data_IF_565281409905
#
_entry.id   IF_565281409905
#
_cell.length_a   1.000
_cell.length_b   1.000
_cell.length_c   1.000
_cell.angle_alpha   90.00
_cell.angle_beta   90.00
_cell.angle_gamma   90.00
#
_symmetry.space_group_name_H-M   'P 1'
#
loop_
_entity.id
_entity.type
_entity.pdbx_description
1 polymer ?
#
# COMPACT_ATOMS: atom_id res chain seq x y z
N UNK A 1 -1.94 -25.35 -20.81
CA UNK A 1 -2.63 -24.35 -19.75
C UNK A 1 -0.84 -24.26 -19.05
N UNK A 2 -0.37 -23.16 -18.89
CA UNK A 2 0.73 -22.53 -18.29
C UNK A 2 0.23 -22.48 -17.25
N UNK A 3 1.15 -23.48 -15.71
CA UNK A 3 1.19 -23.52 -14.40
C UNK A 3 1.95 -22.07 -14.09
N UNK A 4 0.84 -21.12 -13.80
CA UNK A 4 1.21 -19.83 -13.12
C UNK A 4 2.13 -20.34 -12.08
N UNK A 5 3.37 -20.05 -12.28
CA UNK A 5 4.08 -19.99 -10.85
C UNK A 5 3.71 -18.79 -10.26
N UNK A 6 3.49 -18.85 -8.98
CA UNK A 6 3.58 -18.10 -7.85
C UNK A 6 4.93 -17.66 -7.53
N UNK A 7 5.06 -16.84 -7.19
CA UNK A 7 6.42 -16.66 -6.73
C UNK A 7 6.12 -15.76 -5.56
N UNK A 8 6.33 -16.44 -4.61
CA UNK A 8 5.71 -15.70 -3.25
C UNK A 8 6.77 -14.62 -2.48
N UNK A 9 7.64 -14.00 -3.36
CA UNK A 9 7.90 -12.48 -3.11
C UNK A 9 8.91 -11.98 -4.25
N UNK A 10 8.49 -10.93 -4.95
CA UNK A 10 9.14 -9.76 -5.41
C UNK A 10 10.45 -9.26 -5.47
N UNK A 11 10.42 -8.58 -4.37
CA UNK A 11 12.29 -8.48 -3.79
C UNK A 11 12.35 -9.39 -2.36
N UNK A 12 13.48 -9.60 -2.28
CA UNK A 12 14.40 -10.11 -1.44
C UNK A 12 14.82 -9.13 -0.59
N UNK A 13 14.67 -8.58 1.18
CA UNK A 13 15.26 -7.75 2.23
C UNK A 13 15.99 -8.65 2.74
N UNK A 14 17.25 -8.36 3.08
CA UNK A 14 17.99 -8.48 3.98
C UNK A 14 17.65 -7.86 5.30
N UNK A 15 18.26 -8.81 6.59
CA UNK A 15 18.31 -8.17 8.24
C UNK A 15 18.18 -6.87 8.81
N UNK A 16 18.97 -6.12 7.41
CA UNK A 16 18.88 -4.95 7.79
C UNK A 16 17.76 -3.42 7.32
N UNK A 17 16.87 -4.38 6.87
CA UNK A 17 16.10 -4.12 6.17
C UNK A 17 16.21 -3.45 4.45
N UNK A 18 17.28 -4.06 4.06
CA UNK A 18 17.59 -3.62 2.71
C UNK A 18 17.32 -4.54 1.34
N UNK A 19 16.66 -3.94 0.23
CA UNK A 19 16.86 -4.77 -0.71
C UNK A 19 18.35 -5.34 -1.54
N UNK A 20 18.46 -6.83 -1.76
CA UNK A 20 19.67 -7.44 -2.39
C UNK A 20 19.36 -8.10 -3.92
N UNK A 21 20.41 -8.49 -4.06
CA UNK A 21 19.87 -9.07 -5.83
C UNK A 21 18.86 -10.10 -5.78
N UNK A 22 18.57 -10.82 -6.91
CA UNK A 22 17.21 -11.47 -6.74
C UNK A 22 17.65 -12.91 -7.40
N UNK A 23 17.52 -13.69 -6.41
CA UNK A 23 17.67 -15.14 -6.54
C UNK A 23 17.26 -15.34 -7.54
N UNK A 24 17.36 -16.71 -8.36
CA UNK A 24 16.86 -17.69 -9.56
C UNK A 24 15.42 -17.49 -9.60
N UNK A 25 14.49 -17.72 -8.57
CA UNK A 25 13.02 -17.75 -8.90
C UNK A 25 12.47 -16.37 -8.89
N UNK A 26 12.92 -15.49 -8.65
CA UNK A 26 12.76 -14.22 -8.72
C UNK A 26 12.73 -13.54 -9.93
N UNK A 27 14.12 -13.90 -11.10
CA UNK A 27 14.09 -13.58 -12.21
C UNK A 27 13.32 -15.09 -12.87
N UNK A 28 12.68 -15.03 -12.49
CA UNK A 28 11.64 -15.80 -13.45
C UNK A 28 10.50 -14.83 -13.98
N UNK A 29 10.09 -14.24 -12.59
CA UNK A 29 9.07 -12.99 -12.73
C UNK A 29 9.66 -11.92 -14.22
N UNK A 30 9.02 -11.25 -15.17
CA UNK A 30 9.02 -10.88 -16.58
C UNK A 30 9.35 -9.27 -15.95
N UNK A 31 9.11 -8.72 -14.97
CA UNK A 31 9.41 -7.30 -14.57
C UNK A 31 10.36 -7.29 -13.73
N UNK A 32 10.90 -7.72 -12.79
CA UNK A 32 11.97 -8.44 -12.11
C UNK A 32 13.44 -8.58 -13.05
N UNK A 33 13.09 -9.69 -14.09
CA UNK A 33 13.85 -10.19 -14.84
C UNK A 33 14.58 -8.69 -16.29
N UNK A 34 13.51 -7.95 -16.23
CA UNK A 34 13.73 -6.74 -17.03
C UNK A 34 14.44 -5.52 -16.05
N UNK A 35 13.92 -4.96 -15.22
CA UNK A 35 14.51 -4.16 -13.95
C UNK A 35 15.74 -5.05 -13.91
N UNK A 36 16.05 -5.99 -13.46
CA UNK A 36 17.75 -6.48 -13.69
C UNK A 36 18.54 -6.51 -14.67
N UNK A 37 18.40 -7.15 -15.99
CA UNK A 37 18.76 -6.77 -17.12
C UNK A 37 18.99 -5.80 -17.84
N UNK A 38 18.58 -4.28 -17.68
CA UNK A 38 18.22 -3.05 -17.99
C UNK A 38 19.70 -2.48 -17.18
N UNK A 39 19.81 -3.09 -15.94
CA UNK A 39 21.08 -2.44 -15.26
C UNK A 39 22.12 -2.80 -16.05
N UNK A 40 23.08 -2.55 -16.55
CA UNK A 40 24.51 -2.52 -17.16
C UNK A 40 25.93 -2.50 -16.37
N UNK A 41 25.26 -2.11 -15.04
CA UNK A 41 26.79 -2.04 -14.12
C UNK A 41 26.90 -3.35 -13.73
N UNK A 42 27.88 -4.02 -12.98
CA UNK A 42 28.79 -5.09 -12.61
C UNK A 42 28.49 -5.04 -11.36
N UNK A 43 28.08 -4.48 -10.42
CA UNK A 43 27.28 -4.66 -9.27
C UNK A 43 26.07 -4.48 -8.91
N UNK A 44 25.27 -4.21 -10.13
CA UNK A 44 23.62 -4.34 -10.33
C UNK A 44 23.58 -3.11 -9.22
N UNK A 45 24.13 -1.80 -8.97
CA UNK A 45 24.10 -0.94 -8.19
C UNK A 45 22.31 -0.63 -8.59
N UNK A 46 22.46 0.18 -9.90
CA UNK A 46 20.93 0.46 -10.27
C UNK A 46 19.77 0.25 -9.95
N UNK A 47 19.63 -1.66 -10.34
CA UNK A 47 18.69 -2.68 -9.78
C UNK A 47 18.64 -2.38 -8.07
N UNK A 48 20.13 -2.48 -7.50
CA UNK A 48 19.18 -2.44 -6.32
C UNK A 48 18.96 -0.88 -5.69
N UNK A 49 19.25 -0.17 -6.52
CA UNK A 49 18.86 1.79 -6.31
C UNK A 49 16.73 1.55 -6.38
N UNK A 50 16.44 1.24 -7.43
CA UNK A 50 15.32 1.39 -7.63
C UNK A 50 14.48 0.01 -7.05
N UNK A 51 15.15 -1.03 -6.20
CA UNK A 51 14.53 -1.75 -5.64
C UNK A 51 14.49 -1.32 -3.82
N UNK A 52 15.06 -0.39 -3.47
CA UNK A 52 15.23 0.67 -2.37
C UNK A 52 14.11 1.60 -2.74
N UNK A 53 13.74 2.32 -3.66
CA UNK A 53 12.56 2.61 -4.42
C UNK A 53 11.16 1.98 -4.20
N UNK A 54 11.09 0.80 -4.79
CA UNK A 54 9.73 -0.21 -4.85
C UNK A 54 9.56 -0.34 -3.43
N UNK A 55 10.52 -0.80 -2.32
CA UNK A 55 10.12 -1.05 -1.22
C UNK A 55 9.75 0.09 -0.27
N UNK A 56 10.48 0.98 -0.42
CA UNK A 56 10.09 2.21 0.42
C UNK A 56 8.50 2.57 0.32
N UNK A 57 8.17 2.75 -1.00
CA UNK A 57 6.85 2.55 -1.82
C UNK A 57 5.92 1.44 -1.75
N UNK A 58 6.43 1.06 -2.02
CA UNK A 58 5.46 -0.29 -1.63
C UNK A 58 5.23 -1.14 -0.69
N UNK A 59 6.13 -1.37 0.34
CA UNK A 59 5.82 -2.43 1.46
C UNK A 59 4.92 -1.18 2.70
N UNK A 60 3.88 -1.86 3.18
CA UNK A 60 3.70 -1.43 4.20
C UNK A 60 4.25 -1.49 5.53
N UNK A 61 5.02 -2.11 5.78
CA UNK A 61 6.39 -2.44 6.55
C UNK A 61 8.12 -1.92 6.45
N UNK A 62 7.34 -0.56 5.38
CA UNK A 62 8.88 -0.22 5.00
C UNK A 62 9.21 1.17 6.01
N UNK A 63 10.02 1.43 6.75
CA UNK A 63 10.21 2.74 7.41
C UNK A 63 9.34 3.79 7.29
N UNK A 64 9.34 4.63 6.14
CA UNK A 64 8.21 5.14 5.43
C UNK A 64 7.11 5.45 5.73
N UNK A 65 6.78 4.47 5.31
CA UNK A 65 5.52 3.87 5.52
C UNK A 65 4.82 3.76 7.39
N UNK A 66 5.30 3.50 8.38
CA UNK A 66 5.32 3.01 9.46
C UNK A 66 5.70 4.54 9.98
N UNK A 67 5.86 5.31 9.74
CA UNK A 67 6.32 7.05 9.92
C UNK A 67 5.24 7.70 9.29
N UNK A 68 4.32 7.27 8.66
CA UNK A 68 3.22 7.37 8.26
C UNK A 68 3.52 8.84 7.21
N UNK A 69 4.31 8.66 6.49
CA UNK A 69 4.58 9.94 5.25
C UNK A 69 3.60 9.49 4.10
N UNK A 70 3.68 10.62 3.29
CA UNK A 70 2.50 10.65 1.90
C UNK A 70 3.33 9.77 0.88
N UNK A 71 3.10 9.50 -0.12
CA UNK A 71 4.37 8.61 -0.90
C UNK A 71 4.81 9.61 -1.56
N UNK A 72 4.44 11.21 -2.06
CA UNK A 72 5.46 12.21 -2.00
C UNK A 72 6.50 12.24 -0.97
N UNK A 73 6.91 11.73 0.23
CA UNK A 73 7.65 12.00 1.37
C UNK A 73 8.60 10.93 1.43
N UNK A 74 7.58 9.62 0.99
CA UNK A 74 8.09 7.93 1.14
C UNK A 74 9.02 8.23 -0.01
N UNK A 75 8.86 9.08 -1.38
CA UNK A 75 9.80 8.92 -2.53
C UNK A 75 11.23 9.39 -2.15
N UNK A 76 11.26 10.95 -1.51
CA UNK A 76 12.43 11.68 -1.14
C UNK A 76 13.12 10.69 -0.04
N UNK A 77 12.46 10.31 0.19
CA UNK A 77 12.95 9.27 1.77
C UNK A 77 13.73 8.23 0.99
N UNK A 78 13.04 7.56 -0.21
CA UNK A 78 13.91 6.74 -0.96
C UNK A 78 15.05 6.91 -2.03
N UNK A 79 14.88 8.08 -2.31
CA UNK A 79 15.84 9.01 -3.18
C UNK A 79 17.29 9.10 -2.17
N UNK A 80 16.63 9.54 -1.06
CA UNK A 80 18.14 9.82 -0.43
C UNK A 80 18.85 8.70 -0.03
N UNK A 81 18.03 7.29 0.59
CA UNK A 81 18.37 6.43 1.05
C UNK A 81 19.27 5.22 -0.09
N UNK A 82 18.43 5.47 -1.35
CA UNK A 82 19.23 4.82 -2.48
C UNK A 82 20.17 5.50 -3.19
N UNK A 83 20.35 6.78 -2.84
CA UNK A 83 21.70 7.47 -3.56
C UNK A 83 21.69 7.68 -4.91
N UNK A 84 20.08 7.96 -4.85
CA UNK A 84 19.74 8.90 -6.63
C UNK A 84 19.79 9.99 -6.88
N UNK A 85 19.73 10.83 -8.29
CA UNK A 85 19.61 11.58 -8.03
C UNK A 85 18.26 12.63 -7.67
N UNK A 86 18.88 13.85 -7.11
CA UNK A 86 17.39 14.38 -6.32
C UNK A 86 16.03 14.55 -7.41
N UNK A 87 15.92 14.61 -8.51
CA UNK A 87 15.04 14.34 -9.63
C UNK A 87 15.08 13.21 -10.78
N UNK A 88 15.12 12.09 -9.75
CA UNK A 88 14.70 10.62 -9.92
C UNK A 88 13.26 10.96 -9.85
N UNK A 89 12.66 10.00 -11.18
CA UNK A 89 11.43 9.43 -11.33
C UNK A 89 10.53 8.58 -11.31
N UNK A 90 10.20 7.82 -10.93
CA UNK A 90 10.21 6.55 -10.57
C UNK A 90 9.44 6.25 -12.90
N UNK A 91 10.10 5.39 -13.56
CA UNK A 91 9.19 4.96 -15.13
C UNK A 91 7.72 4.22 -14.28
N UNK A 92 7.38 3.64 -15.58
CA UNK A 92 6.17 2.65 -16.03
C UNK A 92 6.44 1.35 -15.05
N UNK A 93 7.85 0.49 -15.56
CA UNK A 93 8.26 -0.16 -15.01
C UNK A 93 7.98 -0.64 -13.21
N UNK A 94 8.62 0.59 -12.64
CA UNK A 94 8.59 0.50 -11.06
C UNK A 94 7.51 0.81 -10.65
N UNK A 95 6.92 2.25 -10.91
CA UNK A 95 5.68 2.12 -10.63
C UNK A 95 4.72 0.65 -10.61
N UNK A 96 4.85 0.02 -11.66
CA UNK A 96 3.82 -1.37 -11.59
C UNK A 96 4.57 -2.69 -10.46
N UNK A 97 5.78 -2.28 -9.98
CA UNK A 97 6.27 -3.05 -9.26
C UNK A 97 5.75 -2.72 -8.06
N UNK A 98 6.08 -1.44 -7.62
CA UNK A 98 5.52 -0.96 -6.61
C UNK A 98 3.89 -1.24 -6.33
N UNK A 99 3.35 -1.16 -7.15
CA UNK A 99 2.08 -1.85 -7.06
C UNK A 99 1.86 -2.87 -6.77
N UNK A 100 2.38 -3.94 -7.35
CA UNK A 100 2.55 -5.45 -7.52
C UNK A 100 3.43 -5.83 -6.47
N UNK A 101 3.87 -5.18 -5.04
CA UNK A 101 5.11 -5.51 -4.29
C UNK A 101 3.98 -4.99 -3.22
N UNK A 102 3.05 -3.91 -3.22
CA UNK A 102 2.01 -3.18 -2.54
C UNK A 102 1.23 -4.36 -1.95
N UNK A 103 0.31 -4.87 -3.09
CA UNK A 103 -0.67 -6.11 -3.52
C UNK A 103 -0.55 -7.24 -2.81
N UNK A 104 0.86 -7.68 -2.92
CA UNK A 104 1.98 -9.01 -2.22
C UNK A 104 1.73 -8.74 -0.58
N UNK A 105 2.13 -7.45 -0.30
CA UNK A 105 2.72 -7.46 1.23
C UNK A 105 1.05 -6.94 2.03
N UNK A 106 0.46 -6.41 1.47
CA UNK A 106 -0.65 -6.08 2.39
C UNK A 106 -1.67 -7.22 2.43
N UNK A 107 -1.50 -7.25 3.82
CA UNK A 107 -2.51 -8.33 4.36
C UNK A 107 -4.19 -8.46 4.35
N UNK A 108 -4.62 -8.90 4.58
CA UNK A 108 -6.42 -9.16 4.88
C UNK A 108 -6.68 -7.73 5.45
N UNK A 109 -6.21 -7.72 6.46
CA UNK A 109 -6.95 -6.33 7.66
C UNK A 109 -6.51 -5.40 6.79
N UNK A 110 -5.13 -5.43 6.54
CA UNK A 110 -4.56 -3.75 5.99
C UNK A 110 -5.58 -3.30 4.53
N UNK A 111 -5.74 -4.53 3.62
CA UNK A 111 -7.10 -4.10 2.64
C UNK A 111 -7.98 -4.25 2.87
N UNK A 112 -8.59 -4.78 4.07
CA UNK A 112 -9.81 -4.21 4.71
C UNK A 112 -9.69 -2.27 5.11
N UNK A 113 -9.04 -1.80 5.64
CA UNK A 113 -8.58 -0.42 6.22
C UNK A 113 -8.48 0.49 4.89
N UNK A 114 -7.93 0.23 3.65
CA UNK A 114 -7.28 0.94 2.57
C UNK A 114 -9.04 1.02 1.88
N UNK A 115 -10.01 -0.14 1.49
CA UNK A 115 -11.30 -0.29 1.49
C UNK A 115 -12.28 0.12 2.00
N UNK A 116 -12.21 0.96 3.34
CA UNK A 116 -12.80 1.80 4.34
C UNK A 116 -12.65 3.20 3.72
N UNK A 117 -11.42 3.50 3.73
CA UNK A 117 -10.80 4.75 3.86
C UNK A 117 -11.26 5.27 2.55
N UNK A 118 -11.16 4.33 1.07
CA UNK A 118 -11.80 5.16 -0.33
C UNK A 118 -13.36 4.96 -0.32
N UNK A 119 -13.71 4.37 0.66
CA UNK A 119 -15.43 4.15 0.66
C UNK A 119 -15.42 5.45 1.20
N UNK A 120 -15.10 5.98 2.74
CA UNK A 120 -15.26 7.25 3.44
C UNK A 120 -14.68 8.46 2.54
N UNK A 121 -13.78 8.35 1.27
CA UNK A 121 -13.22 8.91 0.84
C UNK A 121 -14.27 9.42 -0.29
N UNK A 122 -15.04 8.60 -1.44
CA UNK A 122 -15.90 8.16 -2.08
C UNK A 122 -17.21 8.88 -1.31
N UNK A 123 -17.45 8.65 -0.34
CA UNK A 123 -19.15 9.35 0.24
C UNK A 123 -18.41 10.90 0.56
N UNK A 124 -17.48 11.20 0.70
CA UNK A 124 -17.18 12.73 0.97
C UNK A 124 -17.25 13.61 -0.31
N UNK A 125 -16.51 13.15 -1.72
CA UNK A 125 -17.21 13.34 -3.04
C UNK A 125 -18.34 13.58 -3.26
N UNK A 126 -19.07 12.37 -2.93
CA UNK A 126 -20.45 12.79 -3.05
C UNK A 126 -21.43 13.79 -2.59
N UNK A 127 -21.12 13.79 -1.39
CA UNK A 127 -21.42 15.16 -0.55
C UNK A 127 -20.79 16.42 -1.39
N UNK A 128 -19.66 16.69 -1.66
CA UNK A 128 -18.91 17.78 -2.49
C UNK A 128 -19.79 18.31 -3.74
N UNK A 129 -19.93 17.22 -4.39
CA UNK A 129 -20.93 17.09 -5.61
C UNK A 129 -22.30 17.56 -5.25
N UNK A 130 -23.26 17.01 -4.31
CA UNK A 130 -24.19 17.46 -3.92
C UNK A 130 -24.29 19.08 -3.89
N UNK A 131 -23.50 18.93 -2.70
CA UNK A 131 -23.13 20.16 -2.68
C UNK A 131 -23.18 21.84 -3.48
N UNK A 132 -22.11 21.33 -4.61
CA UNK A 132 -22.08 21.75 -6.00
C UNK A 132 -23.67 22.11 -6.46
N UNK A 133 -24.38 20.69 -6.76
CA UNK A 133 -25.66 21.23 -7.01
C UNK A 133 -26.98 22.08 -6.38
N UNK A 134 -26.56 21.64 -5.33
CA UNK A 134 -27.42 22.97 -4.27
C UNK A 134 -26.93 23.99 -4.17
N UNK A 135 -26.01 24.50 -4.17
CA UNK A 135 -25.53 26.10 -4.77
C UNK A 135 -25.65 26.79 -6.21
N UNK A 136 -25.69 25.27 -7.01
CA UNK A 136 -25.85 25.99 -8.61
C UNK A 136 -27.68 26.11 -8.62
N UNK A 137 -28.34 25.54 -7.76
CA UNK A 137 -29.99 25.35 -7.75
C UNK A 137 -30.16 26.49 -7.02
N UNK A 138 -29.81 26.85 -6.03
CA UNK A 138 -30.46 28.07 -5.14
C UNK A 138 -29.92 29.31 -5.90
N UNK A 139 -28.93 29.11 -6.36
CA UNK A 139 -28.95 31.11 -7.51
C UNK A 139 -29.87 31.19 -8.83
N UNK A 140 -31.15 30.14 -9.44
CA UNK A 140 -31.22 30.18 -10.05
C UNK A 140 -33.11 29.84 -9.86
N UNK A 141 -33.52 29.69 -8.73
CA UNK A 141 -34.90 29.24 -8.31
C UNK A 141 -35.73 30.17 -7.85
N UNK A 142 -36.71 29.71 -8.09
CA UNK A 142 -37.79 30.81 -7.35
C UNK A 142 -39.14 29.91 -7.91
N UNK A 143 -39.04 28.12 -8.38
CA UNK A 143 -40.26 27.78 -8.67
C UNK A 143 -40.43 26.45 -7.07
N UNK A 144 -41.89 26.40 -7.31
CA UNK A 144 -42.08 25.19 -6.19
C UNK A 144 -40.98 23.59 -6.39
N UNK A 145 -41.20 23.39 -7.56
CA UNK A 145 -40.51 22.11 -8.18
C UNK A 145 -39.04 21.47 -8.18
N UNK A 146 -38.51 22.84 -7.82
CA UNK A 146 -37.01 23.39 -7.76
C UNK A 146 -36.76 23.03 -6.18
N UNK A 147 -37.84 23.27 -5.34
CA UNK A 147 -37.68 23.48 -3.92
C UNK A 147 -37.28 22.22 -3.85
N UNK A 148 -38.57 21.63 -4.28
CA UNK A 148 -38.96 20.01 -3.86
C UNK A 148 -37.29 19.48 -4.06
N UNK A 149 -37.00 19.80 -5.17
CA UNK A 149 -35.34 18.73 -5.81
C UNK A 149 -34.34 19.27 -4.54
N UNK A 150 -34.14 20.74 -4.46
CA UNK A 150 -33.31 20.98 -3.12
C UNK A 150 -33.40 20.38 -1.93
N UNK A 151 -34.82 20.53 -1.41
CA UNK A 151 -34.79 19.39 -0.30
C UNK A 151 -34.39 18.34 -0.47
N UNK A 152 -34.82 17.23 -1.81
CA UNK A 152 -34.56 16.32 -2.10
C UNK A 152 -33.11 15.96 -1.82
N UNK A 153 -32.00 16.69 -2.26
CA UNK A 153 -30.70 16.90 -2.26
C UNK A 153 -29.95 17.17 -0.52
N UNK A 154 -30.86 17.95 -0.24
CA UNK A 154 -30.32 18.03 0.79
C UNK A 154 -30.48 17.09 2.06
N UNK A 155 -31.86 16.16 1.94
CA UNK A 155 -32.24 14.94 2.02
C UNK A 155 -30.76 13.78 2.19
N UNK A 156 -30.40 13.45 1.11
CA UNK A 156 -29.42 12.87 0.09
C UNK A 156 -27.84 13.37 1.08
N UNK A 157 -27.60 14.51 1.09
CA UNK A 157 -26.91 14.71 2.00
C UNK A 157 -26.49 14.52 3.64
N UNK A 158 -27.31 14.46 4.21
CA UNK A 158 -27.59 14.03 5.43
C UNK A 158 -27.47 12.76 5.85
N UNK A 159 -28.85 11.63 4.79
CA UNK A 159 -28.28 10.50 4.46
C UNK A 159 -26.59 10.29 4.60
N UNK A 160 -26.22 10.63 3.55
CA UNK A 160 -24.62 10.70 3.65
C UNK A 160 -23.77 10.88 4.50
N UNK A 161 -24.18 12.04 4.79
CA UNK A 161 -23.06 11.95 6.12
C UNK A 161 -22.97 11.32 7.09
N UNK A 162 -24.62 10.99 7.52
CA UNK A 162 -25.05 10.51 8.99
C UNK A 162 -24.41 8.50 8.51
N UNK A 163 -24.06 8.01 7.53
CA UNK A 163 -23.06 6.70 7.43
C UNK A 163 -21.84 7.20 8.08
N UNK A 164 -20.91 8.30 7.80
CA UNK A 164 -19.67 8.42 7.92
C UNK A 164 -18.99 8.22 9.68
N UNK A 165 -20.28 8.10 10.58
CA UNK A 165 -19.83 7.74 11.83
C UNK A 165 -20.03 6.32 11.77
N UNK A 166 -20.70 5.30 11.19
CA UNK A 166 -20.43 3.95 11.42
C UNK A 166 -19.05 3.82 10.45
N UNK A 167 -18.46 4.34 9.38
CA UNK A 167 -17.79 3.88 8.58
C UNK A 167 -16.43 4.48 9.20
N UNK A 168 -16.08 5.43 10.34
CA UNK A 168 -14.86 5.60 11.21
C UNK A 168 -14.85 4.33 11.98
N UNK A 169 -16.26 4.10 12.67
CA UNK A 169 -16.23 3.12 13.74
C UNK A 169 -15.53 1.85 12.83
N UNK A 170 -15.87 1.34 12.03
CA UNK A 170 -15.35 -0.01 11.13
C UNK A 170 -14.09 0.53 10.78
N UNK A 171 -13.74 1.73 10.53
CA UNK A 171 -12.33 2.02 10.18
C UNK A 171 -11.27 1.72 11.78
N UNK A 172 -11.84 2.01 12.64
CA UNK A 172 -11.12 2.23 13.76
C UNK A 172 -11.10 0.66 13.66
N UNK A 173 -11.72 -0.03 14.48
CA UNK A 173 -12.24 -1.38 14.10
C UNK A 173 -10.90 -2.42 13.56
N UNK A 174 -11.29 -2.25 12.13
CA UNK A 174 -10.22 -2.63 11.16
C UNK A 174 -8.70 -2.39 11.37
N UNK A 175 -8.40 -1.02 11.79
CA UNK A 175 -7.23 -0.53 12.27
C UNK A 175 -6.58 -1.45 13.62
N UNK A 176 -7.18 -1.58 14.94
CA UNK A 176 -7.24 -2.41 15.56
C UNK A 176 -6.87 -3.94 15.43
N UNK A 177 -7.46 -4.46 14.57
CA UNK A 177 -7.15 -5.91 13.86
C UNK A 177 -5.70 -5.63 13.23
N UNK A 178 -5.20 -4.95 12.40
CA UNK A 178 -4.10 -4.50 11.74
C UNK A 178 -3.19 -4.34 12.20
N UNK A 179 -3.11 -4.24 13.13
CA UNK A 179 -2.22 -4.04 14.59
C UNK A 179 -2.26 -5.55 14.93
N UNK A 180 -3.14 -6.24 15.66
CA UNK A 180 -2.82 -7.13 16.04
C UNK A 180 -2.67 -8.47 15.32
N UNK A 181 -2.55 -8.18 13.67
CA UNK A 181 -2.18 -9.10 12.98
C UNK A 181 -0.93 -8.71 12.73
N UNK A 182 -0.12 -7.63 12.77
CA UNK A 182 1.52 -6.85 13.00
C UNK A 182 2.02 -7.45 13.97
N UNK A 183 1.48 -7.70 15.09
CA UNK A 183 2.05 -8.27 16.73
C UNK A 183 1.99 -9.56 16.25
N UNK A 184 1.12 -10.25 16.22
CA UNK A 184 1.24 -11.84 16.32
C UNK A 184 1.89 -11.89 15.02
N UNK A 185 2.21 -10.98 13.96
CA UNK A 185 3.31 -11.71 12.99
C UNK A 185 4.83 -11.71 13.41
N UNK A 186 5.29 -10.46 13.91
CA UNK A 186 6.36 -10.50 15.17
C UNK A 186 6.68 -11.23 16.01
N UNK A 187 5.39 -11.67 16.63
CA UNK A 187 5.31 -12.49 18.12
C UNK A 187 5.84 -14.37 17.32
N UNK A 188 5.17 -14.55 15.64
CA UNK A 188 5.74 -15.47 15.47
C UNK A 188 7.46 -15.61 14.48
N UNK A 189 7.63 -14.45 14.03
CA UNK A 189 9.22 -14.30 13.68
C UNK A 189 10.36 -14.54 14.61
N UNK A 190 9.85 -14.01 15.74
CA UNK A 190 11.02 -13.81 16.75
C UNK A 190 11.31 -15.14 17.61
N UNK A 191 10.63 -16.35 17.45
CA UNK A 191 10.68 -17.57 17.64
C UNK A 191 11.49 -18.78 16.67
N UNK A 192 12.65 -18.43 16.76
CA UNK A 192 13.43 -19.48 15.97
C UNK A 192 12.97 -20.86 16.51
N UNK A 193 11.98 -21.24 16.21
CA UNK A 193 11.96 -22.79 17.08
C UNK A 193 13.14 -23.64 16.61
N UNK A 194 14.57 -23.39 17.76
CA UNK A 194 15.10 -23.95 17.78
C UNK A 194 14.35 -25.99 18.00
N UNK A 195 14.74 -26.87 16.59
CA UNK A 195 14.04 -27.59 16.92
C UNK A 195 14.97 -29.04 17.97
N UNK A 196 14.62 -29.22 19.00
CA UNK A 196 15.22 -29.78 20.06
C UNK A 196 15.52 -31.13 19.80
N UNK A 197 15.76 -31.55 18.55
CA UNK A 197 16.38 -32.43 18.08
C UNK A 197 17.52 -32.74 17.82
N UNK A 198 18.22 -31.43 17.66
CA UNK A 198 19.82 -31.32 17.32
C UNK A 198 20.69 -31.03 19.22
N UNK A 199 19.40 -31.61 19.74
CA UNK A 199 20.25 -31.25 21.60
C UNK A 199 20.66 -32.46 22.11
N UNK A 200 20.45 -34.01 21.12
CA UNK A 200 20.58 -35.18 21.58
C UNK A 200 21.80 -36.05 20.75
N UNK A 201 22.49 -35.44 19.66
CA UNK A 201 23.49 -35.62 18.83
C UNK A 201 25.05 -35.67 19.49
N UNK A 202 25.17 -34.88 21.03
CA UNK A 202 26.38 -34.76 21.38
C UNK A 202 26.40 -35.26 22.54
N UNK A 203 26.28 -36.64 23.52
CA UNK A 203 26.84 -37.11 24.44
C UNK A 203 26.83 -38.59 23.67
N UNK A 204 28.31 -38.57 23.27
CA UNK A 204 28.80 -40.21 23.66
C UNK A 204 30.60 -39.68 23.73
#
# INVERSE_FOLDING_TARGET
MGTKLDIDMLLTIDDTGMPVPPNVRQLIDRDIRELYTRDKTKDKSKYIQECIVIYYLGDPKSPAKQAGLSDAESLKMAIEQADLKANYIPDALVLRLIKRYYDQNIGEAGRTVENILKGIHNVNISIDVVNQLLNEKLKTTTDLDTISQILGLIDQVNKKAGEIPSMVKRLNEAKENLMYEKETELARGGTQVSSSMDAEAYTE
#
